data_IF_272661321226
#
_entry.id   IF_272661321226
#
_cell.length_a   1.000
_cell.length_b   1.000
_cell.length_c   1.000
_cell.angle_alpha   90.00
_cell.angle_beta   90.00
_cell.angle_gamma   90.00
#
_symmetry.space_group_name_H-M   'P 1'
#
loop_
_entity.id
_entity.type
_entity.pdbx_description
1 polymer ?
#
# COMPACT_ATOMS: atom_id res chain seq x y z
N UNK A 1 4.72 -37.79 40.68
CA UNK A 1 4.77 -36.87 40.44
C UNK A 1 4.27 -36.34 39.05
N UNK A 2 2.41 -36.10 39.21
CA UNK A 2 2.09 -36.55 37.18
C UNK A 2 2.30 -34.76 37.06
N UNK A 3 2.77 -34.53 35.82
CA UNK A 3 3.32 -33.85 35.51
C UNK A 3 1.85 -33.56 34.46
N UNK A 4 0.88 -32.32 35.02
CA UNK A 4 -0.51 -32.08 34.06
C UNK A 4 -0.05 -31.48 32.91
N UNK A 5 -0.24 -32.10 32.04
CA UNK A 5 -0.54 -31.38 30.62
C UNK A 5 -1.67 -29.65 30.86
N UNK A 6 -0.99 -28.52 30.33
CA UNK A 6 -1.93 -27.72 30.53
C UNK A 6 -2.63 -28.30 28.92
N UNK A 7 -4.41 -27.90 28.72
CA UNK A 7 -4.64 -28.42 27.28
C UNK A 7 -3.83 -27.25 26.66
N UNK A 8 -3.80 -27.76 25.35
CA UNK A 8 -2.97 -26.79 24.38
C UNK A 8 -4.66 -26.02 23.96
N UNK A 9 -4.18 -24.20 23.99
CA UNK A 9 -5.57 -23.82 23.93
C UNK A 9 -6.23 -24.09 22.50
N UNK A 10 -7.48 -24.47 22.30
CA UNK A 10 -8.22 -24.69 21.41
C UNK A 10 -7.53 -23.57 19.92
N UNK A 11 -6.92 -24.24 18.93
CA UNK A 11 -6.99 -22.85 18.08
C UNK A 11 -8.51 -21.97 17.74
N UNK A 12 -8.85 -20.87 17.52
CA UNK A 12 -10.48 -20.02 17.52
C UNK A 12 -10.49 -21.23 16.29
N UNK A 13 -11.96 -20.98 16.04
CA UNK A 13 -12.15 -22.43 14.83
C UNK A 13 -12.74 -20.57 14.15
N UNK A 14 -12.01 -21.03 12.78
CA UNK A 14 -11.98 -19.77 12.08
C UNK A 14 -13.42 -19.97 11.30
N UNK A 15 -14.66 -19.12 11.13
CA UNK A 15 -15.71 -19.07 10.15
C UNK A 15 -15.35 -18.06 9.17
N UNK A 16 -14.38 -18.63 7.83
CA UNK A 16 -14.52 -17.95 6.52
C UNK A 16 -15.75 -18.04 5.61
N UNK A 17 -16.15 -17.49 5.66
CA UNK A 17 -17.75 -17.08 4.78
C UNK A 17 -17.20 -16.63 3.39
N UNK A 18 -17.63 -17.03 2.37
CA UNK A 18 -17.29 -16.92 0.80
C UNK A 18 -18.66 -16.25 0.60
N UNK A 19 -18.73 -15.15 0.33
CA UNK A 19 -19.88 -14.29 -0.38
C UNK A 19 -19.72 -14.08 -1.92
N UNK A 20 -20.30 -15.05 -2.82
CA UNK A 20 -19.84 -13.88 -4.51
C UNK A 20 -21.47 -13.53 -4.81
N UNK A 21 -21.48 -13.19 -5.93
CA UNK A 21 -22.20 -12.76 -6.43
C UNK A 21 -22.66 -14.23 -7.23
N UNK A 22 -23.57 -14.12 -8.55
CA UNK A 22 -24.19 -15.32 -9.28
C UNK A 22 -22.80 -15.62 -10.37
N UNK A 23 -22.85 -14.52 -11.04
CA UNK A 23 -21.32 -14.61 -12.44
C UNK A 23 -20.18 -15.39 -11.21
N UNK A 24 -19.57 -15.13 -10.06
CA UNK A 24 -18.41 -15.86 -9.91
C UNK A 24 -18.89 -17.29 -8.86
N UNK A 25 -20.19 -17.11 -8.69
CA UNK A 25 -20.18 -18.46 -7.54
C UNK A 25 -19.72 -19.64 -7.78
N UNK A 26 -19.24 -19.85 -9.02
CA UNK A 26 -18.77 -21.25 -9.52
C UNK A 26 -17.67 -21.72 -9.36
N UNK A 27 -16.60 -20.53 -9.79
CA UNK A 27 -15.60 -20.21 -9.60
C UNK A 27 -14.88 -20.04 -8.19
N UNK A 28 -15.54 -19.67 -7.74
CA UNK A 28 -15.55 -19.13 -5.85
C UNK A 28 -15.74 -20.67 -5.60
N UNK A 29 -16.81 -21.18 -5.56
CA UNK A 29 -16.89 -23.00 -4.71
C UNK A 29 -16.29 -23.77 -5.46
N UNK A 30 -15.69 -23.69 -6.36
CA UNK A 30 -14.39 -24.44 -6.96
C UNK A 30 -13.15 -24.61 -6.33
N UNK A 31 -12.31 -23.14 -6.06
CA UNK A 31 -11.78 -22.82 -5.16
C UNK A 31 -11.65 -22.95 -3.90
N UNK A 32 -12.77 -23.22 -3.62
CA UNK A 32 -12.76 -23.10 -1.89
C UNK A 32 -13.11 -24.38 -1.32
N UNK A 33 -13.77 -25.50 -2.47
CA UNK A 33 -14.03 -26.85 -1.79
C UNK A 33 -12.28 -27.47 -1.85
N UNK A 34 -11.27 -26.62 -3.08
CA UNK A 34 -9.91 -27.18 -2.89
C UNK A 34 -9.36 -26.70 -1.66
N UNK A 35 -9.68 -25.22 -0.89
CA UNK A 35 -9.39 -24.90 -0.05
C UNK A 35 -9.74 -25.71 1.31
N UNK A 36 -10.81 -26.14 1.41
CA UNK A 36 -11.56 -26.79 2.40
C UNK A 36 -10.80 -28.17 2.45
N UNK A 37 -10.43 -28.90 0.95
CA UNK A 37 -9.92 -29.92 1.38
C UNK A 37 -8.38 -29.95 1.80
N UNK A 38 -7.86 -28.72 1.56
CA UNK A 38 -6.38 -28.48 2.23
C UNK A 38 -6.50 -28.19 3.65
N UNK A 39 -7.21 -27.21 4.00
CA UNK A 39 -7.47 -26.93 5.39
C UNK A 39 -8.20 -27.86 6.14
N UNK A 40 -8.74 -28.56 6.30
CA UNK A 40 -9.95 -29.56 6.65
C UNK A 40 -8.68 -30.27 7.99
N UNK A 41 -7.38 -30.30 8.04
CA UNK A 41 -6.62 -30.38 8.93
C UNK A 41 -6.15 -29.32 9.71
N UNK A 42 -6.21 -28.17 9.31
CA UNK A 42 -5.83 -26.78 9.82
C UNK A 42 -6.08 -25.81 10.79
N UNK A 43 -7.52 -25.50 10.38
CA UNK A 43 -7.76 -23.67 11.09
C UNK A 43 -9.18 -23.86 11.14
N UNK A 44 -10.23 -24.27 9.51
CA UNK A 44 -11.32 -23.33 9.71
C UNK A 44 -12.70 -23.94 9.35
N UNK A 45 -13.35 -23.84 9.29
CA UNK A 45 -15.10 -23.92 9.14
C UNK A 45 -15.26 -23.12 7.97
N UNK A 46 -15.65 -23.77 6.54
CA UNK A 46 -15.52 -22.63 5.51
C UNK A 46 -16.99 -22.97 5.50
N UNK A 47 -17.63 -22.20 5.75
CA UNK A 47 -19.43 -21.65 4.79
C UNK A 47 -19.29 -20.74 3.38
N UNK A 48 -20.07 -21.26 2.81
CA UNK A 48 -20.05 -20.72 1.48
C UNK A 48 -21.62 -19.74 1.51
N UNK A 49 -21.22 -18.39 0.97
CA UNK A 49 -23.01 -18.02 0.86
C UNK A 49 -22.69 -17.42 -0.57
N UNK A 50 -24.38 -17.40 -0.86
CA UNK A 50 -24.97 -16.20 -1.75
C UNK A 50 -25.38 -14.87 -1.37
N UNK A 51 -24.45 -13.72 -1.66
CA UNK A 51 -24.82 -12.83 -1.25
C UNK A 51 -26.42 -11.90 -1.61
N UNK A 52 -27.50 -13.02 -1.67
CA UNK A 52 -28.60 -12.64 -1.95
C UNK A 52 -29.37 -12.10 -0.85
N UNK A 53 -28.32 -12.83 0.69
CA UNK A 53 -29.28 -12.13 1.69
C UNK A 53 -28.65 -11.62 2.43
N UNK A 54 -27.84 -10.61 3.19
CA UNK A 54 -26.92 -10.56 3.89
C UNK A 54 -27.37 -11.36 5.52
N UNK A 55 -28.34 -11.50 5.89
CA UNK A 55 -28.95 -11.47 7.27
C UNK A 55 -28.75 -13.61 7.30
N UNK A 56 -28.77 -13.96 6.34
CA UNK A 56 -28.67 -14.99 6.27
C UNK A 56 -26.86 -15.86 6.61
N UNK A 57 -25.75 -15.23 7.17
CA UNK A 57 -24.58 -15.37 7.77
C UNK A 57 -24.71 -15.00 9.17
N UNK A 58 -25.25 -16.34 9.28
CA UNK A 58 -25.63 -16.96 10.85
C UNK A 58 -24.32 -16.95 11.91
N UNK A 59 -23.21 -17.62 11.20
CA UNK A 59 -22.09 -17.37 12.26
C UNK A 59 -20.64 -17.51 12.07
N UNK A 60 -19.79 -16.62 11.75
CA UNK A 60 -18.07 -16.43 12.04
C UNK A 60 -17.94 -14.65 12.65
N UNK A 61 -16.95 -14.53 12.46
CA UNK A 61 -16.45 -13.33 13.45
C UNK A 61 -15.73 -12.86 11.76
N UNK A 62 -15.32 -13.47 11.35
CA UNK A 62 -14.29 -13.22 9.88
C UNK A 62 -15.27 -13.40 8.64
N UNK A 63 -15.49 -12.76 7.75
CA UNK A 63 -16.07 -13.00 6.08
C UNK A 63 -15.00 -11.99 5.21
N UNK A 64 -15.06 -12.82 4.56
CA UNK A 64 -14.25 -12.98 3.30
C UNK A 64 -15.19 -12.69 2.05
N UNK A 65 -15.48 -11.72 1.36
CA UNK A 65 -15.98 -11.01 0.57
C UNK A 65 -15.52 -11.33 -0.59
N UNK A 66 -15.97 -12.02 -1.54
CA UNK A 66 -15.68 -11.89 -2.88
C UNK A 66 -16.00 -12.01 -4.17
N UNK A 67 -15.80 -10.55 -4.96
CA UNK A 67 -16.59 -9.32 -6.06
C UNK A 67 -15.97 -8.60 -6.14
N UNK A 68 -16.90 -7.70 -7.00
CA UNK A 68 -16.38 -6.63 -7.43
C UNK A 68 -16.04 -5.41 -6.37
N UNK A 69 -15.07 -4.38 -6.56
CA UNK A 69 -14.76 -3.84 -5.00
C UNK A 69 -16.53 -2.75 -4.83
N UNK A 70 -16.65 -2.68 -5.94
CA UNK A 70 -17.90 -1.48 -6.22
C UNK A 70 -19.18 -2.03 -5.36
N UNK A 71 -19.53 -3.33 -5.83
CA UNK A 71 -20.66 -3.89 -5.44
C UNK A 71 -20.56 -4.43 -3.85
N UNK A 72 -19.59 -4.74 -3.23
CA UNK A 72 -19.41 -5.16 -1.86
C UNK A 72 -18.93 -4.33 -0.97
N UNK A 73 -18.74 -3.07 -1.66
CA UNK A 73 -18.09 -2.18 -0.47
C UNK A 73 -19.44 -1.95 0.66
N UNK A 74 -20.43 -1.18 -0.25
CA UNK A 74 -21.94 -1.53 0.59
C UNK A 74 -21.96 -2.61 1.57
N UNK A 75 -22.03 -3.85 1.23
CA UNK A 75 -22.29 -4.79 2.38
C UNK A 75 -21.11 -5.19 3.34
N UNK A 76 -20.29 -4.91 3.14
CA UNK A 76 -18.77 -4.57 3.75
C UNK A 76 -18.52 -3.63 5.22
N UNK A 77 -19.07 -2.50 4.33
CA UNK A 77 -19.51 -1.24 5.64
C UNK A 77 -20.74 -2.01 6.69
N UNK A 78 -22.01 -2.62 6.27
CA UNK A 78 -22.76 -3.15 7.02
C UNK A 78 -22.47 -3.96 8.14
N UNK A 79 -21.54 -4.94 7.63
CA UNK A 79 -21.16 -5.86 8.44
C UNK A 79 -20.32 -5.82 9.27
N UNK A 80 -18.90 -4.28 8.98
CA UNK A 80 -18.53 -3.79 10.22
C UNK A 80 -18.89 -3.34 11.23
N UNK A 81 -20.05 -2.46 10.96
CA UNK A 81 -20.57 -1.70 11.87
C UNK A 81 -21.51 -2.91 12.76
N UNK A 82 -22.01 -3.71 12.20
CA UNK A 82 -22.50 -5.06 13.29
C UNK A 82 -21.24 -5.64 14.23
N UNK A 83 -19.77 -5.24 14.21
CA UNK A 83 -18.79 -5.94 14.86
C UNK A 83 -17.83 -6.64 14.18
N UNK A 84 -17.89 -7.36 12.80
CA UNK A 84 -17.58 -8.33 11.56
C UNK A 84 -16.18 -8.14 11.73
N UNK A 85 -15.26 -8.66 11.83
CA UNK A 85 -14.19 -8.69 10.88
C UNK A 85 -14.39 -8.87 9.38
N UNK A 86 -14.27 -7.76 8.16
CA UNK A 86 -14.57 -7.98 6.92
C UNK A 86 -13.39 -7.80 5.95
N UNK A 87 -13.21 -8.56 5.00
CA UNK A 87 -11.94 -8.58 4.08
C UNK A 87 -12.63 -8.56 2.23
N UNK A 88 -12.79 -7.66 1.77
CA UNK A 88 -12.97 -7.46 0.32
C UNK A 88 -11.54 -8.44 -0.21
N UNK A 89 -12.16 -9.54 -1.25
CA UNK A 89 -10.98 -9.53 -2.56
C UNK A 89 -11.81 -9.45 -3.48
N UNK A 90 -11.32 -8.48 -4.16
CA UNK A 90 -11.99 -8.15 -5.58
C UNK A 90 -11.22 -8.98 -6.71
N UNK A 91 -12.49 -9.51 -7.50
CA UNK A 91 -12.66 -10.63 -8.07
C UNK A 91 -11.66 -9.52 -9.65
N UNK A 92 -11.19 -8.01 -9.76
CA UNK A 92 -10.77 -7.88 -10.55
C UNK A 92 -9.30 -7.67 -10.38
N UNK A 93 -8.87 -8.16 -8.89
CA UNK A 93 -7.68 -7.86 -8.87
C UNK A 93 -7.09 -9.66 -9.63
N UNK A 94 -5.89 -9.85 -9.96
CA UNK A 94 -5.34 -10.94 -10.23
C UNK A 94 -4.91 -12.10 -9.75
N UNK A 95 -5.53 -12.50 -9.12
CA UNK A 95 -6.11 -14.15 -8.44
C UNK A 95 -6.19 -15.04 -9.58
N UNK A 96 -5.01 -15.67 -9.76
CA UNK A 96 -4.94 -16.23 -10.93
C UNK A 96 -4.90 -18.06 -10.98
N UNK A 97 -5.05 -17.90 -9.22
CA UNK A 97 -4.76 -19.53 -9.12
C UNK A 97 -5.27 -19.55 -7.34
N UNK A 98 -5.99 -20.95 -7.11
CA UNK A 98 -6.35 -21.02 -5.84
C UNK A 98 -5.10 -21.08 -4.65
N UNK A 99 -4.08 -21.54 -4.99
CA UNK A 99 -3.18 -21.34 -4.30
C UNK A 99 -2.89 -19.65 -3.94
N UNK A 100 -2.70 -18.67 -4.87
CA UNK A 100 -2.74 -17.18 -4.57
C UNK A 100 -3.55 -16.71 -3.26
N UNK A 101 -4.73 -17.43 -3.45
CA UNK A 101 -5.91 -17.31 -2.48
C UNK A 101 -5.76 -17.53 -1.23
N UNK A 102 -5.07 -18.81 -1.43
CA UNK A 102 -5.13 -19.24 -0.01
C UNK A 102 -4.09 -18.69 0.59
N UNK A 103 -2.54 -18.65 0.28
CA UNK A 103 -1.89 -17.91 1.09
C UNK A 103 -2.37 -16.24 1.54
N UNK A 104 -2.59 -15.99 0.56
CA UNK A 104 -3.39 -14.71 1.26
C UNK A 104 -4.54 -14.04 2.20
N UNK A 105 -5.21 -15.48 2.09
CA UNK A 105 -5.93 -15.52 3.17
C UNK A 105 -5.51 -16.09 4.73
N UNK A 106 -4.45 -16.70 4.35
CA UNK A 106 -3.74 -17.48 5.41
C UNK A 106 -3.26 -16.21 5.86
N UNK A 107 -2.39 -14.96 5.17
CA UNK A 107 -1.61 -14.04 5.58
C UNK A 107 -2.99 -13.19 6.91
N UNK A 108 -4.06 -13.01 5.89
CA UNK A 108 -4.96 -12.09 6.66
C UNK A 108 -5.23 -12.86 7.84
N UNK A 109 -5.86 -14.16 8.06
CA UNK A 109 -6.15 -14.47 9.23
C UNK A 109 -5.36 -14.95 10.61
N UNK A 110 -3.82 -15.34 10.25
CA UNK A 110 -2.91 -14.93 11.32
C UNK A 110 -2.63 -13.46 11.24
N UNK A 111 -2.70 -11.83 10.70
CA UNK A 111 -3.02 -10.93 10.98
C UNK A 111 -3.84 -10.44 12.07
N UNK A 112 -5.26 -11.05 11.95
CA UNK A 112 -6.41 -10.51 12.57
C UNK A 112 -6.20 -11.64 13.73
N UNK A 113 -5.72 -12.89 13.80
CA UNK A 113 -5.74 -13.42 14.96
C UNK A 113 -4.44 -12.43 16.45
N UNK A 114 -4.13 -12.02 15.65
CA UNK A 114 -2.47 -11.18 16.28
C UNK A 114 -3.05 -9.97 16.83
N UNK A 115 -3.82 -9.41 16.11
CA UNK A 115 -4.62 -8.30 16.34
C UNK A 115 -6.14 -8.69 17.18
N UNK A 116 -6.66 -9.37 17.49
CA UNK A 116 -7.38 -10.01 18.34
C UNK A 116 -7.10 -10.14 19.21
N UNK A 117 -5.99 -11.17 19.72
CA UNK A 117 -5.31 -11.57 20.68
C UNK A 117 -4.77 -10.23 21.90
N UNK A 118 -4.01 -8.98 20.77
CA UNK A 118 -3.78 -7.90 21.45
C UNK A 118 -4.38 -7.21 22.16
N UNK A 119 -5.65 -6.97 21.39
CA UNK A 119 -6.95 -6.50 21.72
C UNK A 119 -7.78 -7.14 23.16
N UNK A 120 -7.47 -8.16 23.41
CA UNK A 120 -8.11 -9.18 24.37
C UNK A 120 -6.78 -9.15 25.62
N UNK A 121 -5.40 -8.77 25.52
CA UNK A 121 -4.72 -8.60 26.21
C UNK A 121 -5.00 -7.25 26.65
N UNK A 122 -5.13 -6.05 25.81
CA UNK A 122 -5.16 -4.44 26.24
C UNK A 122 -6.39 -4.44 26.53
N UNK A 123 -7.55 -5.00 26.86
CA UNK A 123 -8.62 -5.04 27.35
C UNK A 123 -8.90 -5.47 28.53
N UNK A 124 -7.89 -6.99 28.81
CA UNK A 124 -7.58 -7.18 30.24
C UNK A 124 -6.97 -6.38 31.05
N UNK A 125 -5.75 -5.79 30.33
CA UNK A 125 -4.98 -4.91 30.59
C UNK A 125 -5.61 -3.36 31.29
N UNK A 126 -6.70 -3.43 30.61
CA UNK A 126 -7.25 -1.77 30.46
C UNK A 126 -8.56 -1.96 32.08
N UNK A 127 -9.19 -2.93 32.29
CA UNK A 127 -9.56 -3.71 33.39
C UNK A 127 -9.43 -3.60 34.84
N UNK A 128 -7.54 -3.85 34.73
CA UNK A 128 -7.08 -3.72 35.71
C UNK A 128 -6.31 -2.56 36.01
N UNK A 129 -5.74 -1.39 35.13
CA UNK A 129 -5.35 -0.56 36.07
C UNK A 129 -5.73 1.08 35.15
N UNK A 130 -6.14 1.93 35.84
CA UNK A 130 -7.23 3.20 35.48
C UNK A 130 -6.07 3.78 34.43
N UNK A 131 -5.10 3.90 34.59
CA UNK A 131 -3.78 4.15 34.04
C UNK A 131 -4.09 3.98 32.54
N UNK A 132 -4.69 2.75 32.54
CA UNK A 132 -4.86 2.33 30.89
C UNK A 132 -6.21 3.03 29.79
N UNK A 133 -6.73 3.39 30.46
CA UNK A 133 -7.94 4.41 30.43
C UNK A 133 -7.16 5.74 28.99
N UNK A 134 -6.29 6.49 29.99
CA UNK A 134 -5.82 7.50 29.08
C UNK A 134 -5.03 6.71 27.91
N UNK A 135 -4.46 5.38 27.76
CA UNK A 135 -3.77 5.21 26.44
C UNK A 135 -4.68 4.27 25.40
N UNK A 136 -5.75 3.87 26.30
CA UNK A 136 -7.29 3.20 25.34
C UNK A 136 -7.69 4.49 24.34
N UNK A 137 -8.19 5.90 24.96
CA UNK A 137 -8.40 7.15 24.26
C UNK A 137 -7.14 7.73 23.51
N UNK A 138 -6.32 7.83 23.98
CA UNK A 138 -5.04 7.89 22.93
C UNK A 138 -4.92 7.18 21.54
N UNK A 139 -5.38 5.47 21.69
CA UNK A 139 -5.23 5.23 20.78
C UNK A 139 -6.47 5.53 19.83
N UNK A 140 -7.04 5.40 19.99
CA UNK A 140 -8.25 6.05 19.66
C UNK A 140 -8.36 7.08 18.76
N UNK A 141 -7.64 8.05 19.38
CA UNK A 141 -7.31 9.32 18.38
C UNK A 141 -6.34 9.14 17.41
N UNK A 142 -5.43 8.26 17.46
CA UNK A 142 -4.29 7.74 16.42
C UNK A 142 -5.20 6.96 15.65
N UNK A 143 -5.63 6.24 15.84
CA UNK A 143 -6.68 5.28 14.69
C UNK A 143 -7.31 6.47 13.81
N UNK A 144 -8.01 7.73 14.43
CA UNK A 144 -9.13 8.83 14.11
C UNK A 144 -8.04 9.32 13.01
N UNK A 145 -6.50 9.31 13.35
CA UNK A 145 -5.40 10.41 12.60
C UNK A 145 -5.17 10.00 11.63
N UNK A 146 -4.77 8.04 11.63
CA UNK A 146 -4.94 7.18 10.84
C UNK A 146 -5.32 6.85 9.20
N UNK A 147 -6.88 7.31 9.89
CA UNK A 147 -7.57 6.90 8.70
C UNK A 147 -8.12 8.68 7.71
N UNK A 148 -7.99 9.53 9.15
CA UNK A 148 -7.84 10.89 7.97
C UNK A 148 -6.52 11.53 7.39
N UNK A 149 -5.29 10.40 7.55
CA UNK A 149 -4.37 10.44 6.68
C UNK A 149 -4.04 9.77 5.52
N UNK A 150 -4.80 8.76 5.47
CA UNK A 150 -5.18 7.53 4.42
C UNK A 150 -6.37 8.21 3.16
N UNK A 151 -7.60 9.12 4.07
CA UNK A 151 -8.29 9.84 3.15
C UNK A 151 -7.34 11.25 2.20
N UNK A 152 -6.67 11.56 2.49
CA UNK A 152 -5.13 12.06 1.55
C UNK A 152 -5.06 11.92 0.86
N UNK A 153 -4.80 10.52 0.73
CA UNK A 153 -4.05 9.73 -0.18
C UNK A 153 -5.03 9.41 -1.36
N UNK A 154 -4.46 9.20 -2.63
CA UNK A 154 -5.06 9.39 -3.91
C UNK A 154 -5.35 8.04 -4.00
N UNK A 155 -6.23 7.39 -4.50
CA UNK A 155 -7.25 6.06 -4.63
C UNK A 155 -6.78 5.77 -5.90
N UNK A 156 -6.44 4.53 -5.28
CA UNK A 156 -6.00 3.61 -6.58
C UNK A 156 -6.47 2.49 -7.00
N UNK A 157 -6.71 2.07 -8.09
CA UNK A 157 -5.93 2.65 -9.68
C UNK A 157 -6.21 3.65 -9.85
N UNK A 158 -5.37 4.73 -10.57
CA UNK A 158 -5.94 5.79 -11.22
C UNK A 158 -5.56 6.06 -12.81
N UNK A 159 -6.50 6.80 -13.65
CA UNK A 159 -6.09 6.44 -14.66
C UNK A 159 -6.02 7.38 -15.66
N UNK A 160 -5.20 7.85 -16.55
CA UNK A 160 -4.44 8.99 -17.22
C UNK A 160 -4.35 8.72 -18.37
N UNK A 161 -5.45 8.88 -19.53
CA UNK A 161 -5.30 8.36 -20.92
C UNK A 161 -4.93 6.75 -21.40
N UNK A 162 -3.75 6.51 -21.73
CA UNK A 162 -2.75 5.44 -21.81
C UNK A 162 -2.19 5.04 -20.37
N UNK A 163 -1.80 6.03 -19.40
CA UNK A 163 -1.11 5.65 -18.28
C UNK A 163 -1.94 5.01 -16.99
N UNK A 164 -1.59 3.96 -16.32
CA UNK A 164 -2.16 3.50 -15.19
C UNK A 164 -1.44 3.90 -14.05
N UNK A 165 -1.70 4.41 -12.96
CA UNK A 165 -0.79 4.35 -12.06
C UNK A 165 -1.63 3.50 -10.56
N UNK A 166 -0.89 2.43 -10.06
CA UNK A 166 -0.95 2.09 -8.76
C UNK A 166 -0.11 2.35 -7.83
N UNK A 167 -0.76 2.31 -6.08
CA UNK A 167 0.24 2.67 -5.30
C UNK A 167 -0.22 1.59 -4.36
N UNK A 168 1.27 1.63 -3.38
CA UNK A 168 0.86 1.05 -2.25
C UNK A 168 1.12 1.73 -1.17
N UNK A 169 0.68 2.01 0.28
CA UNK A 169 1.01 2.26 1.61
C UNK A 169 0.78 2.04 2.30
N UNK A 170 1.48 1.52 2.95
CA UNK A 170 1.58 0.68 4.55
C UNK A 170 2.80 1.61 5.78
N UNK A 171 2.03 2.34 6.58
CA UNK A 171 2.62 2.63 7.48
C UNK A 171 3.06 1.40 8.66
N UNK A 172 4.39 2.02 9.11
CA UNK A 172 4.83 1.14 10.25
C UNK A 172 4.02 1.17 11.73
N UNK A 173 3.56 1.97 11.70
CA UNK A 173 2.16 2.15 13.16
C UNK A 173 1.29 2.83 12.13
N UNK A 174 0.51 3.80 13.54
CA UNK A 174 -0.56 4.31 13.10
C UNK A 174 -0.62 5.33 11.80
N UNK A 175 0.81 6.31 11.85
CA UNK A 175 0.75 7.07 11.39
C UNK A 175 1.96 6.96 10.82
N UNK A 176 2.11 7.58 9.58
CA UNK A 176 3.20 7.45 8.21
C UNK A 176 4.06 8.45 8.26
N UNK A 177 5.27 8.75 7.83
CA UNK A 177 6.13 9.91 7.35
C UNK A 177 5.86 10.02 5.61
N UNK A 178 5.90 8.63 5.57
CA UNK A 178 5.44 8.58 3.48
C UNK A 178 4.25 9.56 3.32
N UNK A 179 4.38 10.34 2.21
CA UNK A 179 3.49 10.70 1.69
C UNK A 179 3.46 9.96 0.17
N UNK A 180 2.34 9.92 -0.73
CA UNK A 180 2.08 9.45 -2.43
C UNK A 180 1.24 10.53 -3.06
N UNK A 181 1.78 11.27 -3.63
CA UNK A 181 0.73 11.95 -4.60
C UNK A 181 0.72 11.55 -6.04
N UNK A 182 -0.51 11.34 -7.12
CA UNK A 182 -0.62 11.51 -8.29
C UNK A 182 -1.81 12.44 -8.86
N UNK A 183 -0.79 13.37 -9.92
CA UNK A 183 -1.94 14.28 -10.12
C UNK A 183 -1.67 14.39 -11.45
N UNK A 184 -2.72 15.42 -12.07
CA UNK A 184 -2.89 15.58 -13.28
C UNK A 184 -2.04 16.95 -13.91
N UNK A 185 -1.02 17.00 -14.85
CA UNK A 185 -0.44 17.87 -15.11
C UNK A 185 -1.24 19.23 -16.08
N UNK A 186 -0.93 20.05 -15.61
CA UNK A 186 -1.41 20.85 -17.02
C UNK A 186 -1.10 20.88 -18.60
N UNK A 187 -0.46 20.03 -19.13
CA UNK A 187 -0.04 19.69 -20.39
C UNK A 187 -0.94 18.45 -20.68
N UNK A 188 -1.47 17.93 -19.75
CA UNK A 188 -2.23 16.88 -19.63
C UNK A 188 -2.05 15.17 -19.54
N UNK A 189 -0.55 15.62 -18.58
CA UNK A 189 0.26 14.43 -18.63
C UNK A 189 -0.21 14.28 -16.99
N UNK A 190 1.10 13.90 -16.37
CA UNK A 190 0.53 13.21 -14.70
C UNK A 190 2.00 13.79 -13.85
N UNK A 191 1.50 14.01 -12.77
CA UNK A 191 3.08 14.56 -11.94
C UNK A 191 2.37 13.43 -10.71
N UNK A 192 3.44 13.06 -10.25
CA UNK A 192 3.79 11.47 -9.54
C UNK A 192 5.01 12.39 -8.15
N UNK A 193 5.02 12.53 -7.21
CA UNK A 193 5.55 12.55 -5.81
C UNK A 193 5.28 11.62 -4.80
N UNK A 194 6.57 11.21 -4.82
CA UNK A 194 6.55 9.78 -3.02
C UNK A 194 7.98 11.14 -2.51
N UNK A 195 7.51 10.92 -1.36
CA UNK A 195 7.94 11.73 0.19
C UNK A 195 8.46 10.60 1.21
N UNK A 196 9.56 10.88 1.82
CA UNK A 196 9.56 10.57 3.05
C UNK A 196 9.81 10.97 4.08
N UNK A 197 9.36 11.08 5.24
CA UNK A 197 9.93 12.59 6.53
C UNK A 197 10.71 12.04 7.62
N UNK A 198 11.97 12.55 7.41
CA UNK A 198 12.59 11.66 8.60
C UNK A 198 12.28 11.71 10.18
N UNK A 199 12.55 10.17 10.55
CA UNK A 199 11.24 9.82 11.39
C UNK A 199 9.77 9.15 11.63
N UNK A 200 9.28 9.04 12.73
CA UNK A 200 8.26 8.51 12.30
C UNK A 200 7.21 8.83 13.41
N UNK A 201 5.86 8.17 13.29
CA UNK A 201 4.48 8.99 14.29
C UNK A 201 4.05 10.15 13.88
N UNK A 202 3.62 10.83 15.32
CA UNK A 202 3.17 11.96 14.96
C UNK A 202 3.78 13.02 14.43
N UNK A 203 4.91 12.96 14.93
CA UNK A 203 5.97 14.33 14.25
C UNK A 203 6.18 14.15 12.45
N UNK A 204 6.69 12.73 12.33
CA UNK A 204 6.03 12.65 10.64
C UNK A 204 5.34 12.88 10.30
N UNK A 205 4.62 12.49 10.43
CA UNK A 205 2.68 12.61 9.79
C UNK A 205 2.62 14.46 9.92
N UNK A 206 2.78 15.07 10.69
CA UNK A 206 2.94 16.07 10.90
C UNK A 206 3.51 17.01 8.82
N UNK A 207 4.68 16.59 9.21
CA UNK A 207 5.51 16.91 8.29
C UNK A 207 5.03 16.48 6.74
N UNK A 208 4.50 15.35 6.95
CA UNK A 208 3.89 14.73 5.25
C UNK A 208 2.44 15.54 5.30
N UNK A 209 1.60 16.29 6.16
CA UNK A 209 0.64 16.85 6.06
C UNK A 209 1.42 18.55 5.34
N UNK A 210 1.95 18.86 5.77
CA UNK A 210 3.22 20.21 5.35
C UNK A 210 3.03 19.98 3.82
N UNK A 211 3.72 18.58 3.80
CA UNK A 211 4.43 18.71 2.45
C UNK A 211 3.46 18.19 1.39
N UNK A 212 2.18 17.84 1.90
CA UNK A 212 1.04 17.64 0.62
C UNK A 212 0.44 19.05 0.47
N UNK A 213 0.36 20.05 1.70
CA UNK A 213 0.42 21.24 1.12
C UNK A 213 1.49 22.64 0.37
N UNK A 214 2.62 22.05 0.76
CA UNK A 214 3.93 22.47 -0.32
C UNK A 214 4.03 22.40 -1.99
N UNK A 215 3.45 20.63 -2.27
CA UNK A 215 3.19 20.10 -3.16
C UNK A 215 2.83 20.98 -3.99
N UNK A 216 1.26 20.67 -3.55
CA UNK A 216 -0.03 21.40 -4.07
C UNK A 216 0.28 23.18 -4.46
N UNK A 217 1.03 23.57 -3.85
CA UNK A 217 1.21 25.31 -4.07
C UNK A 217 2.72 25.11 -4.48
N UNK A 218 3.68 24.26 -4.72
CA UNK A 218 4.77 24.39 -5.96
C UNK A 218 4.08 23.76 -7.03
N UNK A 219 3.29 22.77 -7.45
CA UNK A 219 2.86 21.99 -8.64
C UNK A 219 1.95 23.83 -9.57
N UNK A 220 1.28 24.41 -8.42
CA UNK A 220 0.85 25.64 -9.44
C UNK A 220 1.65 26.70 -9.88
N UNK A 221 3.11 26.82 -8.98
CA UNK A 221 3.63 28.09 -8.98
C UNK A 221 4.83 27.09 -10.26
N UNK A 222 4.92 26.18 -10.18
CA UNK A 222 6.30 25.79 -10.92
C UNK A 222 6.12 25.12 -12.18
N UNK A 223 4.82 24.86 -12.62
CA UNK A 223 4.49 24.30 -13.82
C UNK A 223 4.98 22.86 -13.28
N UNK A 224 5.44 21.98 -14.29
CA UNK A 224 5.47 20.56 -14.48
C UNK A 224 7.14 20.02 -14.33
N UNK A 225 7.83 20.81 -14.18
CA UNK A 225 9.56 20.56 -14.13
C UNK A 225 9.61 20.16 -12.39
N UNK A 226 9.67 18.70 -12.16
CA UNK A 226 9.92 17.81 -10.91
C UNK A 226 10.96 18.70 -10.19
N UNK A 227 12.38 19.01 -10.98
CA UNK A 227 13.49 19.72 -10.06
C UNK A 227 13.03 21.28 -9.76
N UNK A 228 12.30 21.98 -9.81
CA UNK A 228 11.12 23.03 -10.02
C UNK A 228 9.97 23.07 -8.70
N UNK A 229 9.63 22.11 -8.60
CA UNK A 229 8.31 21.60 -7.99
C UNK A 229 9.08 21.67 -6.60
N UNK A 230 11.03 20.49 -6.58
CA UNK A 230 11.28 20.13 -5.52
C UNK A 230 11.99 21.46 -5.04
N UNK A 231 12.65 22.48 -5.45
CA UNK A 231 12.99 23.30 -5.21
C UNK A 231 11.58 24.46 -4.65
N UNK A 232 11.01 24.67 -5.02
CA UNK A 232 9.97 24.81 -4.26
C UNK A 232 9.53 24.45 -2.72
N UNK A 233 8.85 23.46 -3.23
CA UNK A 233 8.73 22.61 -1.81
C UNK A 233 10.37 22.98 -0.58
N UNK A 234 11.63 22.79 -0.98
CA UNK A 234 12.66 22.83 -0.33
C UNK A 234 12.13 24.43 0.54
N UNK A 235 12.31 24.94 -0.31
CA UNK A 235 12.03 26.48 0.11
C UNK A 235 10.78 26.85 0.73
N UNK A 236 9.76 25.99 1.04
CA UNK A 236 8.35 26.05 2.12
C UNK A 236 8.99 25.27 3.30
N UNK A 237 9.64 24.51 3.32
CA UNK A 237 10.17 23.08 4.12
C UNK A 237 10.94 24.16 4.54
N UNK A 238 11.77 24.77 4.32
CA UNK A 238 12.82 25.84 4.93
C UNK A 238 12.07 26.46 5.87
N UNK A 239 11.33 27.78 4.98
CA UNK A 239 10.40 28.65 5.82
C UNK A 239 10.11 27.89 7.14
N UNK A 240 9.30 26.91 6.94
CA UNK A 240 8.63 26.39 8.17
C UNK A 240 9.72 26.50 9.44
N UNK A 241 10.69 25.71 8.75
CA UNK A 241 11.60 25.31 10.42
C UNK A 241 12.15 26.57 10.94
N UNK A 242 12.22 27.65 10.27
CA UNK A 242 13.07 28.84 10.74
C UNK A 242 11.86 29.74 11.48
N UNK A 243 10.51 29.20 11.37
CA UNK A 243 9.19 30.46 12.10
C UNK A 243 9.29 29.80 13.64
N UNK A 244 10.73 30.79 14.45
CA UNK A 244 10.60 30.82 16.03
C UNK A 244 10.54 29.12 16.60
N UNK A 245 12.19 29.03 16.42
CA UNK A 245 12.14 28.01 17.41
C UNK A 245 12.17 26.20 16.99
N UNK A 246 11.11 26.25 15.93
CA UNK A 246 10.82 25.01 15.21
C UNK A 246 11.90 23.98 15.80
N UNK A 247 11.81 22.52 15.61
CA UNK A 247 12.59 21.90 15.82
C UNK A 247 13.10 21.75 14.26
N UNK A 248 13.76 21.51 13.62
CA UNK A 248 15.00 21.37 12.05
C UNK A 248 14.39 19.72 11.30
N UNK A 249 13.50 19.92 10.40
CA UNK A 249 12.90 18.24 10.17
C UNK A 249 13.44 18.12 8.54
N UNK A 250 13.56 17.17 7.97
CA UNK A 250 14.16 16.97 7.22
C UNK A 250 13.20 15.58 6.14
N UNK A 251 13.35 15.78 5.09
CA UNK A 251 12.35 14.90 4.22
C UNK A 251 13.18 14.45 2.90
N UNK A 252 13.36 13.40 2.39
CA UNK A 252 13.76 13.14 0.81
C UNK A 252 12.11 13.12 0.11
N UNK A 253 12.62 13.43 -1.04
CA UNK A 253 11.99 13.61 -2.49
C UNK A 253 12.28 13.04 -3.55
N UNK A 254 10.50 12.10 -3.95
CA UNK A 254 11.20 12.28 -6.00
C UNK A 254 10.00 12.52 -6.05
N UNK A 255 10.27 13.30 -7.21
CA UNK A 255 9.26 14.12 -8.11
C UNK A 255 9.16 13.32 -9.73
N UNK A 256 8.77 13.00 -10.23
CA UNK A 256 8.57 12.53 -11.91
C UNK A 256 7.03 13.22 -12.47
N UNK A 257 7.41 14.05 -13.69
CA UNK A 257 6.58 14.32 -14.69
C UNK A 257 6.13 13.30 -15.79
N UNK A 258 5.41 13.26 -16.06
CA UNK A 258 4.97 12.06 -17.52
C UNK A 258 4.26 12.80 -18.36
N UNK A 259 4.89 13.26 -19.54
CA UNK A 259 4.54 13.70 -20.41
C UNK A 259 3.01 12.85 -21.48
N UNK A 260 1.71 13.60 -21.76
CA UNK A 260 1.70 12.66 -22.78
C UNK A 260 1.94 12.26 -23.97
N UNK A 261 3.31 12.06 -24.77
CA UNK A 261 4.18 11.73 -25.66
C UNK A 261 4.81 10.35 -25.18
N UNK A 262 4.65 10.52 -23.74
CA UNK A 262 5.53 9.23 -22.66
C UNK A 262 6.88 9.46 -22.33
N UNK A 263 7.11 10.75 -22.42
CA UNK A 263 8.37 11.31 -21.94
C UNK A 263 8.55 11.49 -20.23
N UNK A 264 9.41 11.09 -19.62
CA UNK A 264 9.64 11.03 -18.13
C UNK A 264 10.21 12.32 -17.90
N UNK A 265 10.16 12.89 -16.79
CA UNK A 265 11.17 13.92 -16.26
C UNK A 265 11.56 13.78 -14.80
N UNK A 266 12.33 12.93 -14.13
CA UNK A 266 12.11 12.75 -12.68
C UNK A 266 13.49 13.66 -12.16
N UNK A 267 13.51 14.35 -10.70
CA UNK A 267 13.85 14.79 -9.99
C UNK A 267 13.94 14.29 -8.84
N UNK A 268 14.96 14.02 -7.68
CA UNK A 268 15.19 13.82 -6.28
C UNK A 268 15.73 14.86 -5.73
N UNK A 269 15.49 14.60 -4.24
CA UNK A 269 15.81 15.26 -2.94
C UNK A 269 16.18 14.24 -2.06
N UNK A 270 17.31 13.65 -2.26
CA UNK A 270 18.34 12.41 -1.71
C UNK A 270 17.14 10.90 -1.29
N UNK A 271 16.02 10.93 -2.56
CA UNK A 271 15.45 9.56 -2.54
C UNK A 271 15.83 8.70 -3.34
N UNK A 272 15.28 7.48 -3.07
CA UNK A 272 15.63 5.96 -3.78
C UNK A 272 15.48 6.58 -4.83
N UNK A 273 16.39 5.83 -5.88
CA UNK A 273 16.28 6.36 -7.27
C UNK A 273 15.20 5.33 -7.88
N UNK A 274 14.67 5.88 -8.98
CA UNK A 274 13.61 5.29 -9.62
C UNK A 274 13.64 4.28 -10.23
N UNK A 275 13.18 3.52 -11.19
CA UNK A 275 12.96 2.02 -11.73
C UNK A 275 12.33 2.30 -12.78
N UNK A 276 13.20 2.59 -14.25
CA UNK A 276 12.30 2.44 -15.36
C UNK A 276 12.18 0.91 -16.30
N UNK A 277 10.90 -0.04 -16.07
CA UNK A 277 11.23 -1.06 -16.63
C UNK A 277 10.37 -1.24 -18.21
N UNK A 278 11.55 -1.90 -19.13
CA UNK A 278 10.87 -2.06 -20.52
C UNK A 278 10.32 -3.53 -20.70
N UNK A 279 9.61 -3.96 -21.86
CA UNK A 279 9.44 -5.23 -21.86
C UNK A 279 10.38 -6.46 -21.34
N UNK A 280 11.46 -5.91 -21.70
CA UNK A 280 12.62 -6.86 -21.67
C UNK A 280 12.79 -6.87 -20.26
N UNK A 281 12.62 -8.33 -19.32
CA UNK A 281 13.32 -8.05 -17.48
C UNK A 281 14.53 -7.65 -17.63
N UNK A 282 15.58 -7.95 -18.79
CA UNK A 282 16.58 -8.04 -18.47
C UNK A 282 17.55 -6.47 -18.44
N UNK A 283 16.33 -5.65 -19.20
CA UNK A 283 16.59 -3.76 -19.48
C UNK A 283 15.98 -3.24 -18.52
N UNK A 284 16.60 -3.10 -17.13
CA UNK A 284 16.72 -2.24 -15.93
C UNK A 284 17.12 -0.89 -16.22
N UNK A 285 16.56 0.35 -16.18
CA UNK A 285 17.05 1.50 -15.94
C UNK A 285 16.77 1.83 -15.42
N UNK A 286 17.75 2.30 -13.75
CA UNK A 286 17.76 3.22 -12.65
C UNK A 286 18.06 4.50 -12.91
N UNK A 287 17.20 5.30 -13.10
CA UNK A 287 17.05 6.86 -13.00
C UNK A 287 17.56 7.59 -11.85
N UNK A 288 19.12 7.68 -11.68
CA UNK A 288 19.90 8.37 -10.86
C UNK A 288 19.34 10.20 -10.83
N UNK A 289 18.57 10.53 -10.21
CA UNK A 289 18.81 11.92 -9.96
C UNK A 289 18.97 11.92 -8.66
N UNK A 290 19.89 13.13 -8.30
CA UNK A 290 20.39 13.50 -6.51
C UNK A 290 20.36 14.86 -6.24
N UNK A 291 19.70 15.41 -5.26
CA UNK A 291 19.81 16.36 -4.64
C UNK A 291 20.18 16.42 -2.94
N UNK A 292 20.21 17.43 -1.80
CA UNK A 292 19.91 17.52 -0.84
C UNK A 292 18.76 17.18 -0.66
N UNK A 293 18.49 16.34 0.68
CA UNK A 293 16.91 16.90 1.53
C UNK A 293 16.40 17.66 1.48
N UNK A 294 15.29 17.55 1.12
CA UNK A 294 14.52 19.07 1.72
C UNK A 294 14.77 19.11 3.16
N UNK A 295 14.93 20.78 3.17
CA UNK A 295 14.91 20.97 4.30
C UNK A 295 16.42 21.28 4.97
N UNK A 296 17.53 20.79 3.61
CA UNK A 296 19.38 21.11 4.63
C UNK A 296 19.29 22.53 4.45
N UNK A 297 18.72 22.58 3.06
CA UNK A 297 19.81 24.33 2.93
C UNK A 297 18.97 24.68 1.58
N UNK A 298 18.29 26.13 2.09
CA UNK A 298 17.57 26.76 1.13
C UNK A 298 17.78 27.19 -0.32
N UNK A 299 19.06 27.22 -0.40
CA UNK A 299 19.68 27.02 -2.04
C UNK A 299 19.81 25.76 -2.20
N UNK A 300 19.38 24.52 -2.19
CA UNK A 300 19.53 23.59 -2.91
C UNK A 300 18.58 23.97 -4.32
N UNK A 301 19.43 23.02 -5.23
CA UNK A 301 19.20 22.95 -6.75
C UNK A 301 18.41 21.22 -7.25
N UNK A 302 17.48 20.93 -7.70
CA UNK A 302 17.54 19.79 -8.07
C UNK A 302 17.22 19.59 -9.67
N UNK A 303 18.19 18.61 -9.81
CA UNK A 303 18.68 18.37 -11.59
C UNK A 303 17.26 17.85 -11.60
N UNK A 304 16.51 18.03 -13.07
CA UNK A 304 15.30 16.82 -13.69
C UNK A 304 16.03 16.30 -14.44
N UNK A 305 16.07 14.90 -14.75
CA UNK A 305 16.70 13.59 -15.79
C UNK A 305 15.56 13.23 -16.56
N UNK A 306 15.57 13.46 -17.72
CA UNK A 306 14.48 12.84 -18.91
C UNK A 306 14.90 11.39 -19.26
N UNK A 307 14.33 10.61 -19.26
CA UNK A 307 13.79 9.21 -20.23
C UNK A 307 12.34 9.02 -21.05
N UNK A 308 12.68 8.41 -21.91
CA UNK A 308 11.22 7.78 -22.29
C UNK A 308 10.37 6.51 -22.08
N UNK A 309 9.62 6.64 -21.70
CA UNK A 309 8.71 5.62 -21.17
C UNK A 309 8.34 4.88 -22.47
N UNK A 310 8.17 3.81 -22.45
CA UNK A 310 7.64 3.01 -23.85
C UNK A 310 6.42 2.17 -23.38
N UNK A 311 5.70 2.26 -24.59
CA UNK A 311 4.43 1.12 -24.48
C UNK A 311 4.86 -0.05 -23.70
N UNK A 312 3.51 -0.51 -22.45
CA UNK A 312 4.28 -1.59 -21.95
C UNK A 312 5.00 -1.36 -20.85
N UNK A 313 5.91 0.11 -20.39
CA UNK A 313 6.87 0.29 -20.08
C UNK A 313 5.83 0.60 -18.43
N UNK A 314 6.94 0.54 -17.32
CA UNK A 314 6.78 0.83 -16.33
C UNK A 314 7.58 1.64 -15.18
N UNK A 315 7.00 2.65 -14.70
CA UNK A 315 8.28 3.81 -13.93
C UNK A 315 7.98 3.62 -12.22
N UNK A 316 9.02 2.83 -11.90
CA UNK A 316 8.44 2.49 -10.31
C UNK A 316 9.32 3.61 -9.38
N UNK A 317 8.54 4.38 -8.41
CA UNK A 317 9.02 5.15 -7.41
C UNK A 317 8.81 4.32 -6.04
N UNK A 318 9.63 4.06 -5.00
CA UNK A 318 9.40 3.48 -3.69
C UNK A 318 9.91 4.22 -2.72
N UNK A 319 9.89 4.07 -1.27
CA UNK A 319 10.78 4.43 -0.41
C UNK A 319 11.51 3.64 0.15
N UNK A 320 12.50 3.84 1.25
CA UNK A 320 13.61 2.93 1.74
C UNK A 320 12.87 2.15 2.43
N UNK A 321 11.95 2.04 3.12
CA UNK A 321 11.43 0.87 4.16
C UNK A 321 11.30 -0.13 2.92
N UNK A 322 11.11 -0.61 2.06
CA UNK A 322 11.54 -1.61 0.91
C UNK A 322 13.10 -2.45 1.51
N UNK A 323 14.13 -1.53 1.64
CA UNK A 323 15.26 -2.19 1.98
C UNK A 323 15.28 -2.76 3.13
N UNK A 324 14.68 -2.25 4.11
CA UNK A 324 14.12 -3.38 5.69
C UNK A 324 13.72 -4.78 5.56
N UNK A 325 12.50 -5.27 4.39
CA UNK A 325 12.25 -6.00 4.64
C UNK A 325 13.17 -6.81 3.57
N UNK A 326 14.86 -6.68 3.19
CA UNK A 326 15.19 -7.37 2.77
C UNK A 326 16.96 -7.87 4.37
N UNK A 327 16.50 -7.15 5.37
CA UNK A 327 17.88 -7.45 6.26
C UNK A 327 17.83 -8.95 6.36
N UNK A 328 16.97 -9.61 6.81
CA UNK A 328 16.77 -10.94 7.14
C UNK A 328 17.85 -12.22 6.39
N UNK A 329 17.50 -12.08 4.81
CA UNK A 329 18.34 -12.93 4.16
C UNK A 329 20.02 -12.95 4.16
N UNK A 330 20.65 -14.49 4.61
CA UNK A 330 22.07 -14.78 4.61
C UNK A 330 21.90 -14.93 2.81
N UNK A 331 21.78 -14.29 2.00
CA UNK A 331 22.19 -14.34 0.46
C UNK A 331 22.47 -12.99 -0.30
N UNK A 332 23.92 -13.34 -0.50
CA UNK A 332 24.35 -12.14 -1.48
C UNK A 332 23.65 -11.14 -2.19
N UNK A 333 23.61 -9.71 -1.56
CA UNK A 333 22.80 -8.49 -2.63
C UNK A 333 21.49 -8.84 -3.22
N UNK A 334 20.69 -9.22 -3.16
CA UNK A 334 19.54 -9.35 -3.86
C UNK A 334 19.17 -7.71 -3.70
N UNK A 335 19.79 -6.86 -4.07
CA UNK A 335 19.02 -5.39 -4.23
C UNK A 335 18.02 -5.51 -4.04
N UNK A 336 16.90 -4.33 -3.16
CA UNK A 336 15.70 -4.08 -3.68
C UNK A 336 15.36 -4.09 -4.73
N UNK A 337 16.00 -2.93 -5.81
CA UNK A 337 15.85 -2.66 -6.63
C UNK A 337 15.60 -4.21 -8.01
N UNK A 338 16.51 -5.07 -7.58
CA UNK A 338 16.77 -6.08 -8.28
C UNK A 338 15.53 -6.67 -8.19
N UNK A 339 15.03 -7.01 -7.14
CA UNK A 339 13.68 -7.81 -6.86
C UNK A 339 12.42 -7.08 -7.39
N UNK A 340 12.37 -5.60 -7.09
CA UNK A 340 11.53 -5.01 -7.79
C UNK A 340 11.04 -5.29 -9.20
N UNK A 341 12.55 -5.10 -10.11
CA UNK A 341 12.82 -5.14 -11.47
C UNK A 341 12.01 -6.79 -11.56
N UNK A 342 12.63 -7.87 -11.13
CA UNK A 342 12.04 -9.10 -11.28
C UNK A 342 10.76 -9.62 -11.48
N UNK A 343 9.96 -8.76 -10.10
CA UNK A 343 8.67 -8.30 -10.49
C UNK A 343 8.00 -7.95 -11.41
N UNK A 344 8.01 -6.51 -11.47
CA UNK A 344 7.61 -5.83 -12.53
C UNK A 344 7.89 -6.09 -13.52
N UNK A 345 9.25 -6.86 -13.74
CA UNK A 345 9.21 -6.94 -15.48
C UNK A 345 8.39 -8.07 -16.28
N UNK A 346 7.82 -9.08 -15.07
CA UNK A 346 6.82 -10.56 -15.21
C UNK A 346 5.16 -10.10 -15.13
N UNK A 347 5.14 -8.92 -14.29
CA UNK A 347 3.51 -8.56 -14.18
C UNK A 347 3.19 -7.38 -15.09
N UNK A 348 1.78 -6.88 -14.94
CA UNK A 348 1.33 -6.12 -14.70
C UNK A 348 1.10 -4.69 -13.75
N UNK A 349 0.91 -3.58 -13.58
CA UNK A 349 1.21 -3.15 -12.37
C UNK A 349 0.55 -3.12 -10.97
N UNK A 350 -0.87 -3.53 -11.56
CA UNK A 350 -1.43 -4.28 -10.51
C UNK A 350 -1.22 -5.71 -9.64
N UNK A 351 -0.53 -6.48 -10.62
CA UNK A 351 0.55 -7.36 -9.91
C UNK A 351 1.35 -7.53 -9.25
N UNK A 352 2.38 -5.99 -9.84
CA UNK A 352 3.67 -5.70 -8.54
C UNK A 352 2.82 -5.62 -7.79
N UNK A 353 2.06 -4.90 -7.35
CA UNK A 353 1.51 -4.82 -6.40
C UNK A 353 0.77 -5.60 -5.20
N UNK A 354 0.49 -6.74 -5.86
CA UNK A 354 0.29 -8.05 -5.16
C UNK A 354 0.80 -8.68 -4.81
N UNK A 355 1.88 -9.03 -5.51
CA UNK A 355 3.38 -9.55 -5.61
C UNK A 355 4.10 -8.74 -3.87
N UNK A 356 4.26 -7.39 -4.42
CA UNK A 356 4.59 -6.88 -3.19
C UNK A 356 3.58 -6.75 -1.61
N UNK A 357 2.77 -7.02 -1.82
CA UNK A 357 2.44 -7.68 -0.54
C UNK A 357 2.07 -8.82 0.07
N UNK A 358 1.86 -9.66 -0.96
CA UNK A 358 2.43 -11.40 -0.71
C UNK A 358 3.70 -11.30 0.30
N UNK A 359 4.48 -10.82 -0.61
CA UNK A 359 5.91 -10.78 -0.15
C UNK A 359 6.49 -10.11 1.12
N UNK A 360 5.52 -9.21 1.25
CA UNK A 360 5.79 -8.17 2.77
C UNK A 360 4.71 -9.60 4.08
N UNK A 361 3.50 -9.84 3.82
CA UNK A 361 3.30 -10.39 4.50
C UNK A 361 3.92 -11.78 5.10
N UNK A 362 4.80 -12.42 4.22
CA UNK A 362 5.72 -13.81 4.35
C UNK A 362 6.46 -13.28 5.26
N UNK A 363 7.47 -11.94 4.66
CA UNK A 363 8.32 -11.54 5.99
C UNK A 363 8.03 -10.74 7.12
N UNK A 364 6.93 -10.23 7.13
CA UNK A 364 6.50 -9.48 8.75
C UNK A 364 5.96 -10.52 9.40
N UNK A 365 5.04 -12.17 9.19
CA UNK A 365 5.28 -12.75 10.09
C UNK A 365 6.09 -13.02 11.03
N UNK A 366 7.25 -12.78 10.82
CA UNK A 366 8.78 -12.90 11.30
C UNK A 366 9.45 -11.68 12.13
N UNK A 367 9.27 -10.65 11.57
CA UNK A 367 10.40 -9.86 12.32
C UNK A 367 9.65 -8.43 12.67
N UNK A 368 8.05 -8.10 11.93
CA UNK A 368 7.71 -6.98 12.30
C UNK A 368 7.70 -6.05 11.32
N UNK A 369 6.83 -5.30 10.96
CA UNK A 369 7.55 -4.06 10.09
C UNK A 369 8.03 -2.67 10.77
N UNK A 370 9.55 -2.43 10.24
CA UNK A 370 10.31 -1.39 10.90
C UNK A 370 9.97 0.00 10.68
N UNK A 371 10.01 0.37 9.18
CA UNK A 371 9.80 1.17 8.59
C UNK A 371 8.35 1.09 7.82
N UNK A 372 7.74 2.67 7.19
CA UNK A 372 6.87 2.95 6.10
C UNK A 372 7.44 2.22 4.88
N UNK A 373 6.15 1.48 4.20
CA UNK A 373 6.19 1.03 3.18
C UNK A 373 5.52 1.86 1.90
N UNK A 374 6.36 2.06 0.94
CA UNK A 374 5.08 3.39 0.47
C UNK A 374 5.92 3.42 -1.40
N UNK A 375 4.79 2.55 -2.28
CA UNK A 375 5.20 2.95 -3.81
C UNK A 375 4.30 3.33 -4.63
N UNK A 376 4.58 4.10 -5.71
CA UNK A 376 4.09 4.27 -7.30
C UNK A 376 4.52 3.54 -8.27
N UNK A 377 3.53 2.86 -8.90
CA UNK A 377 4.27 2.35 -10.37
C UNK A 377 3.29 2.49 -11.27
N UNK A 378 3.75 3.68 -11.97
CA UNK A 378 2.90 3.97 -13.20
C UNK A 378 3.45 2.75 -14.41
N UNK A 379 2.43 2.24 -15.18
CA UNK A 379 2.48 1.58 -16.15
C UNK A 379 1.43 2.54 -17.57
N UNK A 380 2.76 2.37 -18.96
CA UNK A 380 1.83 2.79 -19.61
C UNK A 380 1.66 1.85 -20.56
N UNK A 381 0.00 1.42 -20.64
CA UNK A 381 -1.21 0.65 -21.57
C UNK A 381 -0.80 0.20 -23.03
N UNK A 382 -0.36 -0.61 -23.61
CA UNK A 382 -0.31 -0.83 -25.17
C UNK A 382 -1.87 -0.38 -25.72
N UNK A 383 -2.03 0.62 -26.90
CA UNK A 383 -3.18 0.82 -27.32
C UNK A 383 -4.28 -0.53 -27.56
N UNK A 384 -3.73 -1.63 -27.73
CA UNK A 384 -4.22 -3.03 -27.95
C UNK A 384 -5.33 -3.53 -26.36
N UNK A 385 -5.04 -2.71 -25.42
CA UNK A 385 -5.69 -3.20 -24.07
C UNK A 385 -6.87 -2.01 -23.65
N UNK A 386 -7.19 -1.26 -24.79
CA UNK A 386 -7.74 0.07 -24.28
C UNK A 386 -8.66 -0.88 -24.94
N UNK A 387 -9.06 -1.10 -25.73
CA UNK A 387 -10.40 -2.18 -26.89
C UNK A 387 -11.02 -3.05 -25.55
N UNK A 388 -9.81 -3.99 -24.73
CA UNK A 388 -10.89 -4.73 -23.53
C UNK A 388 -11.73 -4.37 -22.80
N UNK A 389 -10.10 -2.91 -22.11
CA UNK A 389 -11.48 -2.15 -20.97
C UNK A 389 -12.50 -1.51 -21.29
N UNK A 390 -12.85 -1.09 -22.52
CA UNK A 390 -14.07 -0.05 -23.00
C UNK A 390 -15.05 -1.48 -23.16
N UNK A 391 -15.06 -3.12 -23.21
CA UNK A 391 -16.01 -3.55 -23.18
C UNK A 391 -16.18 -4.23 -22.08
N UNK A 392 -16.05 -3.85 -20.84
CA UNK A 392 -16.00 -4.15 -19.26
C UNK A 392 -16.96 -3.05 -18.62
N UNK A 393 -16.92 -1.66 -19.32
CA UNK A 393 -17.78 -0.72 -18.98
C UNK A 393 -19.25 -0.71 -19.55
N UNK A 394 -19.50 -0.98 -20.96
CA UNK A 394 -20.59 -1.52 -21.57
C UNK A 394 -21.03 -2.52 -21.08
#
# INVERSE_FOLDING_TARGET
>A
MSTDFLPTPAHPTWTVVFAADESFGAQAQSWGRQLQARWAASFAQIEWCSLRNPDDLICGDTVVLFGPQDQLALTAEQMREQGRSVTLIDTHTNLRSPEQLQIRLEALLEQEDEIRQLRKDEAYACAQFPALQDADELRRELEAAANFQEDLLPTFPMKFGDLVVHGLWRPSRYLAGDLLRAEPAPDGGLIMLLCDVMGHGIPAAIGSALLTQSFDHARESSGTDPGMILERMNQDVHRAQHRQGTRAWFASAICAHIAPSGTITVASAGHPQSLLLNQDPEAVLTIAASGALLGVDNASKYQSRTNQLPEGGKLILHSDGFESLNRGRNSAQTNVQTALAQIGANTDAAGLIDQLELHRATILGRTGQTDDLSLLCLERCQEHDQSKALRLVS
#
